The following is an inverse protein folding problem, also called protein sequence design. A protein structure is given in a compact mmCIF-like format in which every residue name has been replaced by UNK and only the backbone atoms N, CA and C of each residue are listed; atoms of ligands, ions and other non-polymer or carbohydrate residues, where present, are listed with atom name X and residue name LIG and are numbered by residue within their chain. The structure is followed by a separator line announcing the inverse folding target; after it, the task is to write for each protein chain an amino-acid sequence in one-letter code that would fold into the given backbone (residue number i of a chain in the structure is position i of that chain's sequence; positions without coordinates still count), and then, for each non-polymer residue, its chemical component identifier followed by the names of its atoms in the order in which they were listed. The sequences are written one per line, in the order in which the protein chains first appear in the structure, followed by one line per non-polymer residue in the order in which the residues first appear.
data_IF_394738952142
#
_entry.id   IF_394738952142
#
_cell.length_a   1.000
_cell.length_b   1.000
_cell.length_c   1.000
_cell.angle_alpha   90.00
_cell.angle_beta   90.00
_cell.angle_gamma   90.00
#
_symmetry.space_group_name_H-M   'P 1'
#
loop_
_entity.id
_entity.type
_entity.pdbx_description
1 polymer ?
#
# COMPACT_ATOMS: atom_id res chain seq x y z
N UNK A 1 38.52 -2.86 30.12
CA UNK A 1 39.13 -3.06 28.52
C UNK A 1 37.95 -3.57 27.99
N UNK A 2 36.88 -4.39 28.96
CA UNK A 2 35.88 -4.75 27.74
C UNK A 2 34.55 -3.70 27.78
N UNK A 3 34.72 -2.84 27.96
CA UNK A 3 33.48 -1.37 28.57
C UNK A 3 33.27 -0.95 27.20
N UNK A 4 34.90 -0.56 26.29
CA UNK A 4 34.69 0.42 25.38
C UNK A 4 34.22 -0.35 24.16
N UNK A 5 34.80 -2.12 23.87
CA UNK A 5 34.42 -2.65 22.84
C UNK A 5 32.42 -3.24 23.07
N UNK A 6 32.10 -3.26 24.07
CA UNK A 6 30.95 -3.28 24.23
C UNK A 6 29.82 -2.30 23.44
N UNK A 7 30.26 -1.21 24.01
CA UNK A 7 30.01 0.48 23.72
C UNK A 7 29.90 0.35 22.29
N UNK A 8 30.99 0.51 21.52
CA UNK A 8 31.27 0.09 20.14
C UNK A 8 30.55 -0.55 19.10
N UNK A 9 29.96 -1.81 19.96
CA UNK A 9 29.11 -2.67 19.46
C UNK A 9 27.55 -2.63 19.85
N UNK A 10 27.22 -1.81 20.50
CA UNK A 10 26.01 -0.93 21.11
C UNK A 10 25.37 0.02 19.64
N UNK A 11 26.26 0.65 19.62
CA UNK A 11 26.51 2.04 19.34
C UNK A 11 26.32 1.48 17.33
N UNK A 12 26.91 0.63 16.86
CA UNK A 12 27.25 -0.06 15.89
C UNK A 12 25.49 -1.20 15.56
N UNK A 13 24.95 -1.66 16.41
CA UNK A 13 23.69 -2.27 16.64
C UNK A 13 22.40 -1.24 16.34
N UNK A 14 22.73 -0.53 16.85
CA UNK A 14 21.66 1.39 16.78
C UNK A 14 21.90 1.48 15.58
N UNK A 15 22.58 1.92 15.18
CA UNK A 15 23.00 2.27 13.35
C UNK A 15 22.66 1.49 12.40
N UNK A 16 22.45 0.27 12.56
CA UNK A 16 22.03 -0.67 11.70
C UNK A 16 20.53 -1.09 11.97
N UNK A 17 20.23 -0.94 13.13
CA UNK A 17 18.51 -0.87 13.21
C UNK A 17 17.47 0.62 13.08
N UNK A 18 18.55 1.40 13.55
CA UNK A 18 17.78 2.48 12.65
C UNK A 18 17.59 2.70 11.28
N UNK A 19 19.11 2.21 10.86
CA UNK A 19 18.71 2.38 9.64
C UNK A 19 17.73 1.46 8.36
N UNK A 20 17.49 0.01 9.03
CA UNK A 20 16.60 -0.71 8.68
C UNK A 20 15.41 -0.23 8.85
N UNK A 21 15.14 0.60 10.37
CA UNK A 21 13.27 1.10 11.04
C UNK A 21 13.59 1.91 9.17
N UNK A 22 14.25 2.97 9.21
CA UNK A 22 14.38 3.67 7.84
C UNK A 22 13.69 3.04 6.70
N UNK A 23 13.85 2.25 6.49
CA UNK A 23 14.08 1.43 5.19
C UNK A 23 15.07 1.28 4.34
N UNK A 24 16.41 2.30 4.40
CA UNK A 24 17.08 2.30 3.76
C UNK A 24 18.27 0.87 3.76
N UNK A 25 18.51 1.53 2.56
CA UNK A 25 20.29 0.17 2.17
C UNK A 25 21.65 1.08 2.74
N UNK A 26 22.39 0.11 3.28
CA UNK A 26 23.77 0.80 3.64
C UNK A 26 24.58 2.07 2.24
N UNK A 27 23.87 1.45 0.87
CA UNK A 27 24.16 2.51 0.04
C UNK A 27 23.61 3.61 -0.18
N UNK A 28 22.11 3.85 0.34
CA UNK A 28 21.48 5.15 0.24
C UNK A 28 21.96 5.77 1.37
N UNK A 29 22.21 5.52 2.62
CA UNK A 29 23.01 6.03 3.59
C UNK A 29 24.47 6.80 3.11
N UNK A 30 25.29 6.25 2.58
CA UNK A 30 26.59 6.40 1.79
C UNK A 30 26.60 7.27 0.82
N UNK A 31 25.52 7.28 -0.09
CA UNK A 31 24.86 8.48 -0.83
C UNK A 31 25.03 9.78 -0.08
N UNK A 32 23.78 9.80 1.13
CA UNK A 32 23.45 10.93 1.16
C UNK A 32 24.52 11.42 2.63
N UNK A 33 25.63 10.70 2.65
CA UNK A 33 26.49 10.92 3.82
C UNK A 33 28.05 11.76 2.65
N UNK A 34 27.67 11.09 1.76
CA UNK A 34 28.98 11.53 0.76
C UNK A 34 30.11 10.55 1.45
N UNK A 35 29.61 9.08 1.85
CA UNK A 35 30.75 8.24 2.03
C UNK A 35 30.73 6.89 1.34
N UNK A 36 31.69 6.28 1.63
CA UNK A 36 31.41 4.71 0.72
C UNK A 36 30.41 3.67 1.47
N UNK A 37 29.52 2.83 0.66
CA UNK A 37 29.40 1.81 1.10
C UNK A 37 29.94 0.76 2.60
N UNK A 38 31.27 0.79 1.90
CA UNK A 38 32.19 0.10 2.79
C UNK A 38 32.42 0.63 3.86
N UNK A 39 31.98 2.38 4.11
CA UNK A 39 32.03 2.70 5.96
C UNK A 39 30.96 2.39 6.57
N UNK A 40 29.67 2.90 6.16
CA UNK A 40 28.81 2.47 7.04
C UNK A 40 28.80 1.22 7.23
N UNK A 41 29.09 0.10 6.59
CA UNK A 41 29.25 -0.77 6.73
C UNK A 41 30.14 -1.31 8.09
N UNK A 42 31.61 -0.74 7.87
CA UNK A 42 32.30 -0.63 9.14
C UNK A 42 31.99 -0.15 10.19
N UNK A 43 31.12 0.84 10.34
CA UNK A 43 30.49 1.32 11.35
C UNK A 43 29.46 0.44 12.30
N UNK A 44 28.56 -0.52 11.09
CA UNK A 44 27.89 -1.36 11.44
C UNK A 44 27.88 -2.61 12.02
N UNK A 45 29.12 -2.66 11.58
CA UNK A 45 29.90 -3.92 12.53
C UNK A 45 30.84 -3.76 13.69
N UNK A 46 30.81 -2.35 14.17
CA UNK A 46 31.71 -2.01 15.08
C UNK A 46 33.23 -2.06 14.90
N UNK A 47 33.48 -2.04 13.90
CA UNK A 47 34.92 -2.22 13.69
C UNK A 47 35.52 -0.82 13.41
N UNK A 48 34.49 0.09 14.05
CA UNK A 48 34.90 1.88 13.73
C UNK A 48 33.70 2.41 14.21
N UNK A 49 34.06 3.38 14.94
CA UNK A 49 33.15 4.95 15.08
C UNK A 49 33.17 5.41 14.11
N UNK A 50 31.98 6.23 13.91
CA UNK A 50 31.81 7.18 13.44
C UNK A 50 32.53 8.50 14.07
N UNK A 51 32.36 9.68 13.33
CA UNK A 51 32.60 11.22 14.19
C UNK A 51 31.76 12.09 14.61
N UNK A 52 31.59 12.24 15.16
CA UNK A 52 30.70 12.97 16.07
C UNK A 52 29.67 14.15 15.06
N UNK A 53 30.22 14.66 13.73
CA UNK A 53 29.32 15.35 12.74
C UNK A 53 28.65 14.19 11.92
N UNK A 54 29.55 13.31 11.65
CA UNK A 54 28.86 11.82 10.72
C UNK A 54 27.60 11.57 11.69
N UNK A 55 27.88 11.18 13.09
CA UNK A 55 26.59 10.81 14.01
C UNK A 55 25.43 11.84 13.79
N UNK A 56 25.47 13.10 13.88
CA UNK A 56 24.79 14.29 13.64
C UNK A 56 23.72 13.84 12.38
N UNK A 57 24.63 13.77 11.53
CA UNK A 57 24.29 13.57 9.88
C UNK A 57 23.25 12.12 10.28
N UNK A 58 23.69 11.23 10.94
CA UNK A 58 22.96 10.09 11.00
C UNK A 58 21.59 10.37 11.87
N UNK A 59 22.24 10.70 12.87
CA UNK A 59 21.00 10.84 13.33
C UNK A 59 19.75 11.82 12.67
N UNK A 60 19.97 12.91 12.07
CA UNK A 60 19.20 13.53 11.04
C UNK A 60 18.29 13.11 9.89
N UNK A 61 19.72 12.02 9.56
CA UNK A 61 18.63 11.08 8.38
C UNK A 61 17.72 9.95 8.95
N UNK A 62 18.38 9.45 10.17
CA UNK A 62 17.24 8.68 10.61
C UNK A 62 15.83 9.12 11.62
N UNK A 63 16.15 10.43 11.50
CA UNK A 63 14.97 11.15 12.52
C UNK A 63 15.18 11.01 13.99
N UNK A 64 16.23 10.77 14.22
CA UNK A 64 16.50 10.38 16.07
C UNK A 64 17.43 11.38 16.80
N UNK A 65 17.78 12.05 17.68
CA UNK A 65 18.37 12.37 18.93
C UNK A 65 20.01 11.46 18.19
N UNK A 66 20.54 11.88 18.76
CA UNK A 66 22.62 11.18 18.86
C UNK A 66 22.22 10.64 20.22
N UNK A 67 21.52 11.00 20.78
CA UNK A 67 21.69 10.66 22.24
C UNK A 67 21.20 8.92 21.77
N UNK A 68 20.16 9.10 21.28
CA UNK A 68 19.66 7.47 20.85
C UNK A 68 20.50 6.85 20.20
N UNK A 69 21.11 7.19 19.11
CA UNK A 69 22.19 6.53 18.58
C UNK A 69 23.48 5.96 19.41
N UNK A 70 23.47 6.91 20.37
CA UNK A 70 24.78 6.39 21.67
C UNK A 70 24.11 5.49 22.63
N UNK A 71 22.71 5.34 23.20
CA UNK A 71 22.26 4.79 24.33
C UNK A 71 22.59 3.26 24.21
N UNK A 72 22.71 3.09 24.95
CA UNK A 72 22.99 1.46 25.91
C UNK A 72 22.17 0.70 26.48
N UNK A 73 20.64 1.44 26.61
CA UNK A 73 19.66 1.07 27.69
C UNK A 73 18.28 0.81 26.60
N UNK A 74 17.81 -0.11 26.25
CA UNK A 74 17.13 -0.39 25.82
C UNK A 74 15.63 0.08 26.08
N UNK A 75 15.57 0.75 27.30
CA UNK A 75 14.45 1.54 27.59
C UNK A 75 14.40 3.17 27.47
N UNK A 76 15.54 3.64 26.43
CA UNK A 76 15.80 4.83 25.78
C UNK A 76 15.52 4.88 24.46
N UNK A 77 15.89 3.72 23.42
CA UNK A 77 15.54 3.58 22.33
C UNK A 77 13.73 3.72 22.04
N UNK A 78 12.88 3.04 23.27
CA UNK A 78 11.55 3.00 23.08
C UNK A 78 10.86 4.37 23.63
N UNK A 79 11.69 5.41 23.55
CA UNK A 79 11.13 6.90 24.40
C UNK A 79 11.10 7.58 23.31
N UNK A 80 11.23 7.55 21.83
CA UNK A 80 11.10 8.17 20.97
C UNK A 80 9.51 8.48 20.26
N UNK A 81 8.37 8.99 20.60
CA UNK A 81 7.58 8.62 20.18
C UNK A 81 6.91 8.83 18.65
N UNK A 82 7.90 9.86 18.17
CA UNK A 82 7.76 9.99 16.68
C UNK A 82 7.91 8.59 15.27
N UNK A 83 8.87 7.97 16.06
CA UNK A 83 9.03 6.41 15.65
C UNK A 83 8.60 5.26 15.16
N UNK A 84 7.68 5.51 16.57
CA UNK A 84 7.11 4.35 16.96
C UNK A 84 5.71 4.17 15.73
N UNK A 85 5.24 5.75 15.97
CA UNK A 85 4.41 5.89 15.55
C UNK A 85 3.87 5.91 13.65
N UNK A 86 5.17 6.44 13.63
CA UNK A 86 5.83 5.90 11.82
C UNK A 86 5.82 4.46 11.72
N UNK A 87 6.12 3.91 12.28
CA UNK A 87 6.42 2.09 11.93
C UNK A 87 4.66 1.66 12.01
N UNK A 88 4.44 2.18 13.54
CA UNK A 88 2.51 1.84 13.26
C UNK A 88 2.04 2.33 12.24
N UNK A 89 2.05 3.38 11.83
CA UNK A 89 1.05 3.60 10.62
C UNK A 89 1.42 2.87 9.29
N UNK A 90 2.58 2.77 9.34
CA UNK A 90 2.79 1.92 7.88
C UNK A 90 2.49 0.72 7.91
N UNK A 91 2.54 -0.45 9.42
CA UNK A 91 2.09 -1.20 9.50
C UNK A 91 0.16 -1.84 9.42
N UNK A 92 -0.48 -0.77 9.78
CA UNK A 92 -1.45 -0.37 9.53
C UNK A 92 -2.10 -0.41 8.72
N UNK A 93 -1.27 0.65 7.59
CA UNK A 93 -1.44 0.89 6.13
C UNK A 93 -1.79 -0.42 4.89
N UNK A 94 -0.52 -1.53 6.29
CA UNK A 94 -0.17 -2.69 4.84
C UNK A 94 -1.66 -3.63 4.92
N UNK A 95 -1.93 -3.48 6.86
CA UNK A 95 -3.11 -4.49 7.17
C UNK A 95 -3.97 -4.12 6.19
N UNK A 96 -4.20 -2.75 5.67
CA UNK A 96 -5.65 -1.81 5.25
C UNK A 96 -5.31 -2.36 4.09
N UNK A 97 -4.75 -2.57 3.50
CA UNK A 97 -4.44 -2.86 2.36
C UNK A 97 -4.55 -4.34 1.76
N UNK A 98 -4.33 -5.06 2.34
CA UNK A 98 -4.57 -6.84 2.77
C UNK A 98 -6.05 -7.03 2.86
N UNK A 99 -6.68 -6.50 3.69
CA UNK A 99 -8.19 -6.35 3.60
C UNK A 99 -8.91 -6.13 2.59
N UNK A 100 -9.04 -4.78 1.73
CA UNK A 100 -9.32 -4.69 0.65
C UNK A 100 -9.11 -5.66 -0.47
N UNK A 101 -7.61 -5.95 -0.70
CA UNK A 101 -7.81 -7.05 -1.54
C UNK A 101 -8.10 -8.63 -1.71
N UNK A 102 -8.78 -8.79 -0.23
CA UNK A 102 -9.15 -9.80 0.20
C UNK A 102 -10.27 -9.94 -0.04
N UNK A 103 -11.09 -8.64 0.08
CA UNK A 103 -12.72 -8.84 0.32
C UNK A 103 -12.69 -8.28 -1.46
N UNK A 104 -12.12 -7.81 -1.91
CA UNK A 104 -12.50 -8.19 -3.22
C UNK A 104 -12.45 -9.08 -4.05
N UNK A 105 -10.78 -10.41 -3.93
CA UNK A 105 -10.81 -11.34 -4.10
C UNK A 105 -12.54 -12.61 -4.05
N UNK A 106 -12.41 -11.90 -2.81
CA UNK A 106 -13.70 -13.29 -2.13
C UNK A 106 -14.88 -12.57 -3.04
N UNK A 107 -15.32 -11.45 -3.33
CA UNK A 107 -16.47 -10.41 -4.17
C UNK A 107 -16.69 -11.43 -5.60
N UNK A 108 -15.27 -11.41 -5.79
CA UNK A 108 -14.82 -12.05 -7.19
C UNK A 108 -15.37 -13.73 -6.89
N UNK A 109 -15.18 -14.24 -5.82
CA UNK A 109 -14.82 -15.77 -5.93
C UNK A 109 -16.36 -15.99 -5.57
N UNK A 110 -17.39 -14.98 -5.04
CA UNK A 110 -18.87 -15.48 -4.79
C UNK A 110 -19.24 -15.26 -6.20
N UNK A 111 -19.00 -14.26 -7.04
CA UNK A 111 -19.43 -13.74 -8.53
C UNK A 111 -19.92 -15.56 -9.32
N UNK A 112 -18.06 -16.22 -9.29
CA UNK A 112 -18.19 -17.42 -10.18
C UNK A 112 -19.08 -18.20 -9.33
N UNK A 113 -18.73 -18.37 -8.01
CA UNK A 113 -19.53 -19.57 -7.49
C UNK A 113 -21.18 -19.48 -7.91
N UNK A 114 -21.68 -18.33 -7.63
CA UNK A 114 -23.08 -17.90 -8.24
C UNK A 114 -23.17 -18.56 -9.77
N UNK A 115 -22.22 -18.21 -10.60
CA UNK A 115 -22.57 -18.60 -11.62
C UNK A 115 -22.24 -20.03 -12.22
N UNK A 116 -21.39 -20.82 -11.02
CA UNK A 116 -21.56 -22.00 -11.26
C UNK A 116 -22.35 -22.74 -11.28
N UNK A 117 -23.23 -22.28 -9.57
CA UNK A 117 -24.14 -22.91 -9.06
C UNK A 117 -25.48 -23.04 -10.59
N UNK A 118 -25.59 -21.92 -10.80
CA UNK A 118 -26.85 -21.66 -11.46
C UNK A 118 -26.38 -22.23 -13.40
N UNK A 119 -25.52 -22.29 -13.89
CA UNK A 119 -25.40 -23.06 -14.74
C UNK A 119 -25.07 -24.66 -14.57
N UNK A 120 -25.17 -25.27 -13.92
CA UNK A 120 -25.14 -26.88 -13.12
C UNK A 120 -26.71 -26.72 -13.15
N UNK A 121 -27.56 -25.62 -12.51
CA UNK A 121 -28.75 -26.33 -11.44
C UNK A 121 -30.23 -25.91 -12.75
N UNK A 122 -29.92 -25.37 -13.58
CA UNK A 122 -30.18 -24.96 -15.19
C UNK A 122 -30.33 -25.31 -16.03
N UNK A 123 -29.07 -25.89 -16.36
CA UNK A 123 -28.70 -26.77 -17.48
C UNK A 123 -28.78 -25.81 -18.51
N UNK A 124 -28.11 -24.60 -18.31
CA UNK A 124 -28.41 -23.22 -19.41
C UNK A 124 -26.96 -23.01 -20.19
N UNK A 125 -27.57 -22.26 -21.48
CA UNK A 125 -27.15 -22.00 -22.28
C UNK A 125 -26.07 -20.69 -22.05
N UNK A 126 -24.83 -20.09 -22.90
CA UNK A 126 -23.82 -18.83 -23.02
C UNK A 126 -24.32 -17.68 -22.21
N UNK A 127 -26.08 -17.60 -22.40
CA UNK A 127 -26.72 -16.61 -21.70
C UNK A 127 -26.73 -16.09 -20.44
N UNK A 128 -25.94 -17.03 -19.62
CA UNK A 128 -25.56 -16.56 -17.79
C UNK A 128 -24.57 -16.00 -18.00
N UNK A 129 -23.43 -16.08 -18.93
CA UNK A 129 -22.26 -15.46 -18.76
C UNK A 129 -22.12 -14.23 -18.12
N UNK A 130 -23.58 -13.35 -18.87
CA UNK A 130 -23.80 -11.66 -18.25
C UNK A 130 -23.68 -11.89 -16.61
N UNK A 131 -23.91 -12.64 -16.12
CA UNK A 131 -24.11 -12.50 -14.80
C UNK A 131 -22.79 -12.42 -13.83
N UNK A 132 -21.56 -12.74 -14.63
CA UNK A 132 -20.32 -12.75 -14.21
C UNK A 132 -19.43 -11.38 -14.60
N UNK A 133 -20.62 -11.07 -15.61
CA UNK A 133 -20.22 -9.07 -16.02
C UNK A 133 -20.54 -8.38 -14.70
N UNK A 134 -21.83 -8.64 -14.43
CA UNK A 134 -22.40 -7.78 -13.37
C UNK A 134 -21.35 -8.17 -12.18
N UNK A 135 -20.56 -9.15 -11.91
CA UNK A 135 -19.35 -9.06 -10.67
C UNK A 135 -18.17 -8.07 -10.41
N UNK A 136 -18.14 -7.66 -11.98
CA UNK A 136 -17.22 -6.81 -12.36
C UNK A 136 -17.50 -5.10 -11.45
N UNK A 137 -18.79 -4.69 -11.47
CA UNK A 137 -18.67 -3.19 -10.90
C UNK A 137 -19.32 -3.56 -9.42
N UNK A 138 -19.63 -4.78 -9.26
CA UNK A 138 -19.52 -5.48 -7.49
C UNK A 138 -18.36 -5.30 -6.60
N UNK A 139 -17.44 -5.83 -7.59
CA UNK A 139 -16.08 -5.70 -6.99
C UNK A 139 -15.43 -4.31 -6.84
N UNK A 140 -15.74 -3.58 -8.17
CA UNK A 140 -15.32 -2.13 -7.89
C UNK A 140 -15.83 -1.22 -6.29
N UNK A 141 -16.85 -1.34 -6.54
CA UNK A 141 -18.01 -0.97 -5.12
C UNK A 141 -17.44 -0.77 -3.85
N UNK A 142 -17.10 -2.36 -3.86
CA UNK A 142 -16.17 -2.66 -2.55
C UNK A 142 -15.00 -2.73 -2.31
N UNK A 143 -14.11 -1.97 -3.75
CA UNK A 143 -13.14 -1.64 -3.74
C UNK A 143 -12.89 0.21 -3.19
N UNK A 144 -14.22 0.27 -4.03
CA UNK A 144 -14.44 2.20 -3.40
C UNK A 144 -14.52 2.08 -1.95
N UNK A 145 -15.75 1.28 -1.25
CA UNK A 145 -15.85 1.81 -0.11
C UNK A 145 -14.66 1.58 0.99
N UNK A 146 -13.52 0.43 0.46
CA UNK A 146 -12.25 0.26 1.39
C UNK A 146 -11.51 1.22 0.85
N UNK A 147 -11.04 1.99 -0.13
CA UNK A 147 -10.41 3.33 -0.33
C UNK A 147 -11.18 4.60 0.06
N UNK A 148 -12.57 4.63 0.64
CA UNK A 148 -13.20 5.72 1.23
C UNK A 148 -12.79 5.60 2.52
N UNK A 149 -13.29 4.52 3.32
CA UNK A 149 -12.79 3.92 4.96
C UNK A 149 -11.16 4.21 5.47
N UNK A 150 -10.08 3.77 4.33
CA UNK A 150 -9.08 3.78 4.66
C UNK A 150 -7.36 4.58 3.53
N UNK A 151 -8.02 5.08 2.64
CA UNK A 151 -7.87 5.76 1.45
C UNK A 151 -7.58 7.20 2.13
N UNK A 152 -6.60 8.36 0.53
CA UNK A 152 -6.59 9.74 0.89
C UNK A 152 -7.73 9.58 -0.28
N UNK A 153 -8.95 11.20 -0.16
CA UNK A 153 -9.73 11.25 -1.01
C UNK A 153 -9.63 11.53 -2.37
N UNK A 154 -8.09 12.26 -2.70
CA UNK A 154 -7.37 12.16 -4.10
C UNK A 154 -8.09 10.97 -5.07
N UNK A 155 -7.80 9.76 -4.79
CA UNK A 155 -7.70 9.07 -5.15
C UNK A 155 -9.33 8.48 -5.58
N UNK A 156 -10.07 8.70 -5.06
CA UNK A 156 -11.13 8.31 -5.11
C UNK A 156 -12.05 8.45 -6.12
N UNK A 157 -11.85 9.97 -6.93
CA UNK A 157 -12.37 10.11 -8.56
C UNK A 157 -12.03 9.28 -9.27
N UNK A 158 -10.76 8.91 -9.49
CA UNK A 158 -9.91 7.55 -10.20
C UNK A 158 -10.94 6.70 -10.01
N UNK A 159 -11.56 5.49 -8.93
CA UNK A 159 -11.74 4.49 -8.63
C UNK A 159 -13.64 4.76 -9.29
N UNK A 160 -14.34 6.25 -8.88
CA UNK A 160 -15.32 6.17 -9.36
C UNK A 160 -15.43 6.13 -10.51
N UNK A 161 -14.83 7.25 -11.38
CA UNK A 161 -14.62 6.76 -13.14
C UNK A 161 -14.43 5.44 -13.16
N UNK A 162 -13.88 4.54 -12.75
CA UNK A 162 -13.96 2.82 -13.18
C UNK A 162 -15.21 2.57 -12.85
N UNK A 163 -15.55 2.91 -11.91
CA UNK A 163 -17.20 2.16 -11.17
C UNK A 163 -18.26 2.11 -12.47
N UNK A 164 -18.33 3.80 -12.48
CA UNK A 164 -18.89 4.59 -13.83
C UNK A 164 -19.23 3.89 -15.02
N UNK A 165 -18.11 3.51 -15.64
CA UNK A 165 -17.69 3.05 -16.88
C UNK A 165 -18.07 1.63 -17.09
N UNK A 166 -17.41 1.10 -15.64
CA UNK A 166 -17.75 -0.43 -15.81
C UNK A 166 -19.31 -1.12 -15.34
N UNK A 167 -19.73 -0.10 -14.96
CA UNK A 167 -21.89 -0.05 -14.72
C UNK A 167 -22.35 -0.24 -16.37
N UNK A 168 -21.89 1.34 -17.09
CA UNK A 168 -22.43 1.81 -18.14
C UNK A 168 -21.96 0.41 -19.45
N UNK A 169 -20.91 -0.44 -19.64
CA UNK A 169 -20.69 -1.14 -20.16
C UNK A 169 -21.28 -2.20 -20.30
N UNK A 170 -21.46 -2.74 -19.22
CA UNK A 170 -21.86 -3.87 -18.67
C UNK A 170 -23.62 -3.49 -18.82
N UNK A 171 -23.99 -2.51 -18.95
CA UNK A 171 -25.92 -2.23 -18.71
C UNK A 171 -25.99 -2.52 -20.56
N UNK A 172 -25.12 -1.91 -21.62
CA UNK A 172 -25.09 -1.49 -22.78
C UNK A 172 -24.60 -3.00 -23.67
N UNK A 173 -24.36 -3.95 -22.55
CA UNK A 173 -23.79 -5.41 -23.23
C UNK A 173 -25.26 -6.33 -22.93
N UNK A 174 -25.65 -5.62 -22.11
CA UNK A 174 -26.70 -6.65 -21.34
C UNK A 174 -27.81 -6.46 -22.44
N UNK A 175 -28.19 -5.07 -22.57
CA UNK A 175 -29.34 -4.40 -23.42
C UNK A 175 -29.41 -5.24 -25.06
N UNK A 176 -27.94 -4.98 -25.11
CA UNK A 176 -27.79 -5.57 -26.78
C UNK A 176 -27.79 -6.95 -27.22
N UNK A 177 -27.71 -7.51 -25.69
CA UNK A 177 -27.94 -9.20 -26.38
C UNK A 177 -29.61 -9.48 -25.93
N UNK A 178 -30.20 -8.86 -24.57
CA UNK A 178 -31.90 -9.29 -24.47
C UNK A 178 -32.78 -8.28 -25.45
N UNK A 179 -32.56 -7.28 -26.00
CA UNK A 179 -33.47 -6.21 -26.41
C UNK A 179 -33.44 -5.73 -27.58
N UNK A 180 -32.13 -6.21 -28.06
CA UNK A 180 -31.90 -5.69 -29.42
C UNK A 180 -32.15 -4.65 -30.12
N UNK A 181 -32.59 -3.49 -29.11
CA UNK A 181 -32.52 -1.75 -29.63
C UNK A 181 -31.38 -1.45 -30.36
N UNK A 182 -31.82 -0.95 -31.41
CA UNK A 182 -30.39 -0.06 -32.55
C UNK A 182 -30.22 1.20 -31.62
N UNK A 183 -28.80 1.23 -31.29
CA UNK A 183 -28.43 2.36 -31.15
C UNK A 183 -28.28 2.37 -28.88
N UNK A 184 -28.33 0.71 -28.55
CA UNK A 184 -27.92 1.02 -27.71
C UNK A 184 -26.58 1.67 -26.80
N UNK A 185 -25.62 1.63 -27.68
CA UNK A 185 -24.53 2.55 -27.82
C UNK A 185 -24.32 3.85 -27.17
N UNK A 186 -25.49 4.68 -27.34
CA UNK A 186 -25.40 6.16 -27.32
C UNK A 186 -25.87 6.28 -25.60
N UNK A 187 -25.92 5.13 -25.09
CA UNK A 187 -26.36 4.84 -23.48
C UNK A 187 -24.54 5.36 -22.44
N UNK A 188 -23.81 5.11 -23.68
CA UNK A 188 -22.62 5.28 -23.01
C UNK A 188 -21.89 6.96 -22.93
N UNK A 189 -23.20 7.35 -23.52
CA UNK A 189 -22.81 8.70 -23.21
C UNK A 189 -23.38 9.69 -21.91
N UNK A 190 -24.08 8.74 -21.47
CA UNK A 190 -24.53 9.24 -19.86
C UNK A 190 -23.95 9.30 -18.46
N UNK A 191 -23.05 8.61 -18.94
CA UNK A 191 -21.57 8.44 -17.69
C UNK A 191 -20.78 9.68 -17.88
N UNK A 192 -21.02 10.04 -18.99
CA UNK A 192 -19.78 11.53 -19.40
C UNK A 192 -20.29 12.62 -18.47
N UNK A 193 -21.65 12.53 -18.58
CA UNK A 193 -22.36 13.85 -17.54
C UNK A 193 -21.82 13.49 -15.97
N UNK A 194 -21.92 12.63 -15.41
CA UNK A 194 -21.81 12.21 -14.16
C UNK A 194 -20.00 12.59 -14.38
N UNK A 195 -19.63 12.15 -14.78
CA UNK A 195 -17.73 12.53 -14.51
C UNK A 195 -17.41 13.93 -14.18
N UNK A 196 -17.96 14.47 -15.54
CA UNK A 196 -17.86 15.68 -15.44
C UNK A 196 -18.07 16.51 -14.06
N UNK A 197 -19.23 16.09 -13.02
CA UNK A 197 -19.67 16.14 -11.61
C UNK A 197 -18.64 16.22 -11.16
N UNK A 198 -17.83 15.25 -11.01
CA UNK A 198 -17.00 14.25 -10.00
C UNK A 198 -15.55 15.14 -10.36
N UNK A 199 -15.70 15.47 -11.09
CA UNK A 199 -14.17 16.08 -11.17
C UNK A 199 -13.98 17.88 -10.91
N UNK A 200 -15.49 18.08 -11.11
CA UNK A 200 -15.33 19.74 -10.21
C UNK A 200 -15.49 19.72 -8.91
#
# INVERSE_FOLDING_TARGET
MEDFTTFRKQVANNLAYYRKKCGLTQSMVAEKLNYSDKAISKWERGDGIPDAYVLTNLAIIYGVSVDVLLSTTKEQLASEPELEEIASEKALNKKHKYIAILSIGLTLFITVLVYVVLSIVFSTNKEFLYVLLWGIPAASIVALVFNCIWGKSYNNTYIESVLIWTIAICTVLTIEHYVHIPNAWLLLLLPFSFQLLIII
#
